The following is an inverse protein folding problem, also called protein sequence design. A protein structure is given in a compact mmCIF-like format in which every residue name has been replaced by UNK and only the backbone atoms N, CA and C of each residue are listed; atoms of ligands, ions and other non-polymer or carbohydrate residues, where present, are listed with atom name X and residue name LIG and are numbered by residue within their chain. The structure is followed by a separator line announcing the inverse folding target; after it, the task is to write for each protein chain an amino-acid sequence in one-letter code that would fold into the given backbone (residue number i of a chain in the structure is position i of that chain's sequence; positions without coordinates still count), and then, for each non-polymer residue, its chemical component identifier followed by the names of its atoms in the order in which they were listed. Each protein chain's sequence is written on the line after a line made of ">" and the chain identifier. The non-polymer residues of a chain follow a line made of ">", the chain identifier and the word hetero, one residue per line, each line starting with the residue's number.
data_IF_655644246863
#
_entry.id   IF_655644246863
#
_cell.length_a   1.000
_cell.length_b   1.000
_cell.length_c   1.000
_cell.angle_alpha   90.00
_cell.angle_beta   90.00
_cell.angle_gamma   90.00
#
_symmetry.space_group_name_H-M   'P 1'
#
loop_
_entity.id
_entity.type
_entity.pdbx_description
1 polymer ?
#
# COMPACT_ATOMS: atom_id res chain seq x y z
N UNK A 1 5.19 -16.71 -9.56
CA UNK A 1 4.91 -16.67 -8.00
C UNK A 1 4.02 -17.87 -7.25
N UNK A 2 3.93 -18.91 -7.45
CA UNK A 2 2.36 -19.76 -7.11
C UNK A 2 2.93 -20.79 -6.22
N UNK A 3 4.14 -21.52 -6.26
CA UNK A 3 4.51 -22.80 -5.79
C UNK A 3 5.53 -22.46 -4.65
N UNK A 4 5.53 -21.47 -3.86
CA UNK A 4 6.08 -21.64 -2.44
C UNK A 4 4.91 -22.28 -1.73
N UNK A 5 5.12 -23.48 -1.04
CA UNK A 5 4.08 -24.42 -0.29
C UNK A 5 3.91 -23.89 1.41
N UNK A 6 4.84 -23.11 1.63
CA UNK A 6 5.77 -22.45 3.20
C UNK A 6 5.63 -21.18 2.77
N UNK A 7 5.00 -20.16 3.65
CA UNK A 7 5.45 -19.26 3.64
C UNK A 7 6.10 -18.62 4.64
N UNK A 8 7.94 -18.33 4.24
CA UNK A 8 8.60 -17.97 5.45
C UNK A 8 9.11 -16.88 5.44
N UNK A 9 9.45 -16.48 6.91
CA UNK A 9 9.99 -14.96 6.94
C UNK A 9 10.95 -14.15 6.04
N UNK A 10 12.07 -14.73 5.32
CA UNK A 10 12.82 -14.86 4.75
C UNK A 10 11.68 -14.46 2.97
N UNK A 11 11.36 -15.07 2.73
CA UNK A 11 10.17 -15.27 1.31
C UNK A 11 9.83 -13.77 1.42
N UNK A 12 8.80 -13.45 2.63
CA UNK A 12 8.51 -12.36 2.76
C UNK A 12 9.35 -10.94 2.70
N UNK A 13 10.53 -11.10 3.59
CA UNK A 13 11.41 -9.75 3.18
C UNK A 13 11.81 -9.87 1.71
N UNK A 14 12.11 -10.94 0.87
CA UNK A 14 12.45 -10.82 -0.15
C UNK A 14 11.41 -10.03 -1.31
N UNK A 15 9.82 -10.66 -0.83
CA UNK A 15 8.77 -9.66 -1.53
C UNK A 15 8.71 -8.82 -1.42
N UNK A 16 8.51 -7.93 0.16
CA UNK A 16 8.95 -6.50 0.18
C UNK A 16 10.15 -6.02 -0.17
N UNK A 17 11.31 -6.47 -0.41
CA UNK A 17 12.19 -5.42 -0.97
C UNK A 17 11.91 -5.75 -2.47
N UNK A 18 11.36 -6.69 -3.47
CA UNK A 18 11.17 -6.51 -4.73
C UNK A 18 10.09 -5.22 -4.69
N UNK A 19 9.13 -5.38 -3.84
CA UNK A 19 8.03 -4.27 -4.36
C UNK A 19 8.39 -2.86 -3.93
N UNK A 20 9.61 -2.80 -2.55
CA UNK A 20 10.12 -1.79 -2.68
C UNK A 20 11.10 -1.06 -3.66
N UNK A 21 12.09 -2.07 -4.37
CA UNK A 21 12.61 -1.42 -5.42
C UNK A 21 12.06 -1.08 -6.72
N UNK A 22 10.80 -1.99 -6.93
CA UNK A 22 10.05 -1.81 -8.32
C UNK A 22 9.29 0.00 -7.67
N UNK A 23 8.75 0.41 -6.89
CA UNK A 23 8.60 1.64 -6.64
C UNK A 23 9.41 2.82 -6.37
N UNK A 24 10.58 2.45 -5.86
CA UNK A 24 11.78 3.07 -6.06
C UNK A 24 12.24 3.31 -7.61
N UNK A 25 12.32 2.68 -7.86
CA UNK A 25 12.80 2.58 -10.08
C UNK A 25 11.47 3.55 -10.35
N UNK A 26 10.39 3.48 -9.81
CA UNK A 26 9.49 4.02 -10.58
C UNK A 26 8.83 6.10 -9.78
N UNK A 27 9.90 6.43 -9.44
CA UNK A 27 10.32 7.48 -8.84
C UNK A 27 9.30 7.97 -7.77
N UNK A 28 9.27 6.86 -6.92
CA UNK A 28 8.00 7.30 -5.29
C UNK A 28 8.59 7.52 -4.33
N UNK A 29 8.99 8.71 -3.92
CA UNK A 29 9.56 9.01 -2.66
C UNK A 29 9.73 7.98 -1.94
N UNK A 30 10.95 8.10 -1.23
CA UNK A 30 11.90 7.25 -0.30
C UNK A 30 11.44 7.20 0.89
N UNK A 31 10.42 8.35 1.63
CA UNK A 31 10.28 8.36 2.75
C UNK A 31 9.00 7.55 2.74
N UNK A 32 7.82 7.98 1.59
CA UNK A 32 6.40 6.46 1.24
C UNK A 32 6.72 5.37 1.51
N UNK A 33 7.67 4.77 0.42
CA UNK A 33 8.33 3.53 0.58
C UNK A 33 8.50 2.85 1.56
N UNK A 34 9.42 3.58 2.70
CA UNK A 34 10.30 3.19 3.80
C UNK A 34 8.91 2.97 4.80
N UNK A 35 7.94 4.02 4.54
CA UNK A 35 6.68 3.97 5.52
C UNK A 35 5.88 2.65 5.31
N UNK A 36 5.64 2.55 4.03
CA UNK A 36 5.05 1.36 3.68
C UNK A 36 5.73 0.26 4.01
N UNK A 37 6.96 -0.08 4.10
CA UNK A 37 7.67 -1.39 4.50
C UNK A 37 7.48 -1.22 5.98
N UNK A 38 7.35 -0.26 6.43
CA UNK A 38 7.27 -0.59 8.29
C UNK A 38 5.89 -0.57 8.48
N UNK A 39 4.88 -0.23 8.28
CA UNK A 39 3.79 -0.40 8.02
C UNK A 39 2.99 -2.05 8.11
N UNK A 40 3.31 -2.50 7.02
CA UNK A 40 3.18 -3.98 6.52
C UNK A 40 4.29 -4.90 7.26
N UNK A 41 5.28 -5.00 7.82
CA UNK A 41 5.99 -5.43 8.51
C UNK A 41 5.19 -5.62 10.24
N UNK A 42 4.37 -4.11 10.63
CA UNK A 42 3.88 -4.29 11.86
C UNK A 42 2.65 -4.99 11.72
N UNK A 43 2.15 -4.78 10.50
CA UNK A 43 0.55 -5.72 10.39
C UNK A 43 0.45 -7.08 10.28
N UNK A 44 1.63 -7.47 9.39
CA UNK A 44 1.60 -9.26 9.20
C UNK A 44 2.49 -9.32 10.38
N UNK A 45 2.82 -9.34 11.85
CA UNK A 45 2.95 -10.01 13.09
C UNK A 45 2.88 -11.64 12.57
N UNK A 46 3.54 -12.33 11.81
CA UNK A 46 3.52 -13.78 12.03
C UNK A 46 3.64 -14.37 13.10
N UNK A 47 4.06 -14.42 14.55
CA UNK A 47 3.56 -14.84 15.66
C UNK A 47 2.58 -14.91 16.07
N UNK A 48 1.47 -13.63 16.03
CA UNK A 48 0.18 -13.53 16.41
C UNK A 48 -1.36 -14.19 15.72
N UNK A 49 -0.41 -14.96 14.75
CA UNK A 49 -1.91 -15.41 14.00
C UNK A 49 -1.92 -17.36 14.07
N UNK A 50 -3.37 -17.45 15.07
CA UNK A 50 -3.54 -18.68 15.37
C UNK A 50 -3.60 -20.00 14.36
N UNK A 51 -3.01 -21.06 14.52
CA UNK A 51 -3.13 -22.22 13.76
C UNK A 51 -4.42 -22.05 12.37
N UNK A 52 -4.86 -22.05 11.47
CA UNK A 52 -6.13 -21.91 10.74
C UNK A 52 -5.95 -20.66 9.51
N UNK A 53 -5.32 -19.40 9.89
CA UNK A 53 -5.79 -18.72 8.82
C UNK A 53 -4.72 -18.79 7.47
N UNK A 54 -5.08 -18.46 6.58
CA UNK A 54 -4.09 -18.67 5.14
C UNK A 54 -3.52 -17.35 5.32
N UNK A 55 -2.26 -17.64 5.68
CA UNK A 55 -0.79 -16.25 6.16
C UNK A 55 -0.86 -15.98 4.81
N UNK A 56 -0.87 -16.40 3.41
CA UNK A 56 -0.48 -15.76 1.98
C UNK A 56 -2.13 -14.87 1.98
N UNK A 57 -2.71 -14.94 2.44
CA UNK A 57 -4.28 -13.85 2.26
C UNK A 57 -3.83 -12.57 3.16
N UNK A 58 -3.45 -12.67 4.21
CA UNK A 58 -3.60 -11.81 4.93
C UNK A 58 -2.38 -11.13 4.55
N UNK A 59 -0.93 -11.73 4.10
CA UNK A 59 -0.11 -10.83 3.66
C UNK A 59 -0.33 -10.18 2.17
N UNK A 60 -1.01 -10.28 1.49
CA UNK A 60 -1.66 -9.99 -0.06
C UNK A 60 -2.62 -8.62 0.50
N UNK A 61 -3.35 -8.99 1.45
CA UNK A 61 -4.38 -8.13 2.02
C UNK A 61 -3.71 -6.89 2.62
N UNK A 62 -2.63 -7.65 3.07
CA UNK A 62 -1.90 -6.62 4.24
C UNK A 62 -1.12 -5.05 3.06
N UNK A 63 -0.55 -5.74 2.16
CA UNK A 63 0.25 -4.79 0.76
C UNK A 63 -1.20 -4.38 0.47
N UNK A 64 -1.67 -5.26 -0.42
CA UNK A 64 -3.10 -4.19 -1.20
C UNK A 64 -3.27 -3.14 -0.60
N UNK A 65 -3.90 -3.13 0.88
CA UNK A 65 -4.57 -2.14 2.15
C UNK A 65 -3.42 -1.05 2.49
N UNK A 66 -2.10 -1.33 2.15
CA UNK A 66 -0.86 -0.46 2.18
C UNK A 66 -0.57 0.36 1.12
N UNK A 67 -0.90 -0.34 0.09
CA UNK A 67 -0.80 0.79 -1.23
C UNK A 67 -2.18 1.56 -1.63
N UNK A 68 -3.35 0.93 -0.88
CA UNK A 68 -4.57 2.34 -0.99
C UNK A 68 -4.70 3.07 -0.03
N UNK A 69 -3.81 2.68 0.53
CA UNK A 69 -3.34 4.11 1.82
C UNK A 69 -2.73 5.29 1.87
N UNK A 70 -1.59 4.67 0.54
CA UNK A 70 -0.81 5.40 0.08
C UNK A 70 -1.17 6.17 -0.58
N UNK A 71 -2.28 5.99 -1.61
CA UNK A 71 -2.83 6.43 -2.32
C UNK A 71 -4.12 7.61 -1.82
N UNK A 72 -4.62 7.50 -0.67
CA UNK A 72 -5.93 7.95 -0.35
C UNK A 72 -5.39 9.26 0.57
N UNK A 73 -6.28 10.46 -0.24
CA UNK A 73 -5.77 11.70 0.48
C UNK A 73 -6.63 11.85 2.03
N UNK A 74 -7.39 10.48 2.14
CA UNK A 74 -8.59 10.50 3.68
C UNK A 74 -9.56 11.88 3.62
N UNK A 75 -9.90 12.62 2.55
CA UNK A 75 -10.53 13.96 2.43
C UNK A 75 -11.85 13.56 1.36
N UNK A 76 -13.15 13.84 1.84
CA UNK A 76 -14.37 13.46 0.55
C UNK A 76 -14.27 14.44 -0.84
N UNK A 77 -14.40 14.06 -2.00
CA UNK A 77 -14.58 14.71 -3.30
C UNK A 77 -15.18 15.82 -2.54
N UNK A 78 -14.59 17.19 -3.57
CA UNK A 78 -15.45 17.82 -3.96
C UNK A 78 -17.13 17.86 -4.34
N UNK A 79 -18.09 18.00 -3.80
CA UNK A 79 -19.11 17.99 -4.52
C UNK A 79 -19.82 19.32 -4.92
N UNK A 80 -20.27 19.94 -6.03
CA UNK A 80 -20.94 20.66 -6.75
C UNK A 80 -22.05 21.34 -5.71
N UNK A 81 -22.79 22.04 -5.24
CA UNK A 81 -24.03 22.21 -4.77
C UNK A 81 -24.60 22.58 -5.97
N UNK A 82 -26.04 22.17 -5.78
CA UNK A 82 -27.22 22.55 -6.80
C UNK A 82 -27.40 24.03 -5.83
N UNK A 83 -27.75 24.64 -7.90
CA UNK A 83 -28.72 26.13 -7.52
C UNK A 83 -27.56 27.52 -6.91
N UNK A 84 -25.86 26.80 -6.73
CA UNK A 84 -24.94 27.52 -6.11
C UNK A 84 -23.83 27.58 -7.66
N UNK A 85 -23.23 28.57 -7.89
CA UNK A 85 -21.95 28.55 -9.25
C UNK A 85 -21.18 28.13 -8.40
N UNK A 86 -20.55 26.79 -8.88
CA UNK A 86 -19.21 26.97 -8.34
C UNK A 86 -17.81 26.83 -9.77
N UNK A 87 -16.74 27.18 -8.95
CA UNK A 87 -15.59 27.92 -10.33
C UNK A 87 -14.60 26.23 -9.95
N UNK A 88 -14.35 25.97 -10.54
CA UNK A 88 -12.97 24.90 -10.54
C UNK A 88 -11.85 25.44 -11.13
N UNK A 89 -10.87 25.84 -10.52
CA UNK A 89 -9.15 26.23 -10.88
C UNK A 89 -8.81 24.58 -10.81
N UNK A 90 -7.82 24.74 -12.09
CA UNK A 90 -6.78 23.84 -12.49
C UNK A 90 -5.66 24.17 -11.87
N UNK A 91 -5.08 24.07 -11.13
CA UNK A 91 -3.03 24.18 -10.84
C UNK A 91 -2.67 23.19 -10.65
N UNK A 92 -1.25 23.01 -11.36
CA UNK A 92 -0.76 21.95 -11.13
C UNK A 92 1.19 22.40 -11.70
N UNK A 93 2.17 21.49 -11.33
CA UNK A 93 3.26 21.75 -12.05
C UNK A 93 3.25 22.02 -13.63
N UNK A 94 4.51 22.65 -14.34
CA UNK A 94 4.45 22.91 -15.26
C UNK A 94 4.86 21.57 -16.14
N UNK A 95 4.03 20.78 -16.95
CA UNK A 95 4.10 19.77 -17.93
C UNK A 95 3.03 18.55 -17.36
#
# INVERSE_FOLDING_TARGET
>A
MTNAMIVNETVFKELLNEIACALLQNDVQIKIVRDLQSNIKRIVNLDGYAEGHNKRKIIQQAVFSELCKMLDPGKPFLTPKKKEPSVVMFVGLQG
#
